data_IF_250000177504
#
_entry.id   IF_250000177504
#
_cell.length_a   1.000
_cell.length_b   1.000
_cell.length_c   1.000
_cell.angle_alpha   90.00
_cell.angle_beta   90.00
_cell.angle_gamma   90.00
#
_symmetry.space_group_name_H-M   'P 1'
#
loop_
_entity.id
_entity.type
_entity.pdbx_description
1 polymer ?
#
# COMPACT_ATOMS: atom_id res chain seq x y z
N UNK A 1 35.21 12.53 -25.85
CA UNK A 1 35.46 10.98 -25.26
C UNK A 1 35.12 10.42 -24.22
N UNK A 2 34.14 9.10 -23.83
CA UNK A 2 33.02 8.59 -22.66
C UNK A 2 33.99 7.48 -22.65
N UNK A 3 34.66 7.49 -22.09
CA UNK A 3 35.40 6.14 -21.48
C UNK A 3 34.92 5.16 -21.21
N UNK A 4 35.35 3.59 -21.86
CA UNK A 4 35.02 2.48 -21.32
C UNK A 4 34.42 2.51 -19.92
N UNK A 5 33.75 1.73 -19.28
CA UNK A 5 33.60 1.57 -17.90
C UNK A 5 33.13 -0.21 -17.65
N UNK A 6 34.18 -0.97 -16.87
CA UNK A 6 33.50 -2.18 -16.58
C UNK A 6 32.66 -2.16 -15.33
N UNK A 7 31.52 -2.78 -15.38
CA UNK A 7 30.62 -2.86 -13.99
C UNK A 7 31.21 -4.59 -13.53
N UNK A 8 31.64 -4.56 -12.31
CA UNK A 8 31.34 -4.99 -11.38
C UNK A 8 30.73 -5.94 -10.35
N UNK A 9 29.99 -6.61 -10.33
CA UNK A 9 28.33 -6.86 -9.40
C UNK A 9 29.37 -7.81 -8.37
N UNK A 10 28.90 -7.33 -7.30
CA UNK A 10 28.75 -8.02 -6.01
C UNK A 10 27.69 -8.52 -5.94
N UNK A 11 27.93 -10.38 -5.86
CA UNK A 11 26.55 -11.36 -6.05
C UNK A 11 26.21 -12.31 -4.58
N UNK A 12 27.26 -11.92 -3.92
CA UNK A 12 27.14 -12.72 -2.68
C UNK A 12 26.94 -12.28 -1.24
N UNK A 13 25.75 -12.15 -0.79
CA UNK A 13 25.18 -12.28 0.32
C UNK A 13 25.69 -12.98 1.99
N UNK A 14 25.83 -12.29 2.94
CA UNK A 14 25.77 -12.89 3.92
C UNK A 14 24.85 -12.88 5.12
N UNK A 15 23.80 -11.66 4.78
CA UNK A 15 22.73 -10.87 6.14
C UNK A 15 21.34 -12.02 6.00
N UNK A 16 21.11 -11.85 3.96
CA UNK A 16 19.65 -12.40 4.09
C UNK A 16 20.02 -13.44 4.30
N UNK A 17 18.86 -14.90 4.31
CA UNK A 17 18.58 -16.20 3.69
C UNK A 17 18.38 -16.03 1.96
N UNK A 18 18.40 -16.85 1.73
CA UNK A 18 18.36 -17.07 0.03
C UNK A 18 16.54 -16.76 -0.17
N UNK A 19 15.57 -17.25 0.65
CA UNK A 19 14.14 -17.32 0.51
C UNK A 19 13.88 -16.01 0.70
N UNK A 20 14.39 -15.37 1.23
CA UNK A 20 13.96 -13.78 1.60
C UNK A 20 14.64 -12.77 0.26
N UNK A 21 16.05 -13.53 0.12
CA UNK A 21 16.60 -12.50 -1.26
C UNK A 21 15.56 -12.62 -3.10
N UNK A 22 14.95 -14.64 -2.53
CA UNK A 22 14.60 -14.33 -3.99
C UNK A 22 12.64 -13.78 -4.03
N UNK A 23 12.25 -13.37 -2.41
CA UNK A 23 11.05 -13.19 -2.41
C UNK A 23 10.92 -11.33 -2.73
N UNK A 24 11.98 -10.66 -2.15
CA UNK A 24 12.09 -9.50 -1.95
C UNK A 24 12.99 -9.28 -3.27
N UNK A 25 13.52 -9.80 -3.86
CA UNK A 25 14.62 -9.30 -4.86
C UNK A 25 13.73 -9.42 -6.03
N UNK A 26 12.67 -10.99 -6.59
CA UNK A 26 11.77 -10.62 -7.70
C UNK A 26 10.94 -9.67 -7.34
N UNK A 27 10.44 -9.27 -5.99
CA UNK A 27 9.09 -7.99 -6.32
C UNK A 27 9.99 -7.02 -6.24
N UNK A 28 11.03 -6.24 -6.09
CA UNK A 28 11.36 -5.00 -6.64
C UNK A 28 12.25 -5.65 -8.33
N UNK A 29 12.45 -6.50 -8.86
CA UNK A 29 12.93 -6.91 -10.09
C UNK A 29 11.75 -6.87 -11.03
N UNK A 30 10.55 -7.04 -10.57
CA UNK A 30 9.23 -6.32 -11.83
C UNK A 30 9.58 -5.30 -12.10
N UNK A 31 10.19 -4.40 -11.70
CA UNK A 31 10.36 -3.15 -12.50
C UNK A 31 11.88 -3.34 -13.12
N UNK A 32 10.99 -3.16 -14.53
CA UNK A 32 12.28 -3.03 -16.16
C UNK A 32 13.73 -2.59 -15.77
N UNK A 33 12.92 -1.12 -15.30
CA UNK A 33 14.03 -0.22 -15.24
C UNK A 33 15.21 -0.48 -13.94
N UNK A 34 15.09 -1.40 -13.11
CA UNK A 34 15.77 -1.73 -11.90
C UNK A 34 16.66 -2.90 -12.38
N UNK A 35 18.16 -2.23 -12.18
CA UNK A 35 19.47 -3.39 -12.25
C UNK A 35 19.32 -4.29 -11.90
N UNK A 36 19.34 -5.37 -13.20
CA UNK A 36 18.95 -7.35 -12.48
C UNK A 36 20.00 -7.66 -11.16
N UNK A 37 19.94 -8.06 -10.53
CA UNK A 37 20.90 -8.52 -9.42
C UNK A 37 20.23 -9.98 -9.09
N UNK A 38 20.95 -10.72 -9.23
CA UNK A 38 21.21 -12.32 -8.71
C UNK A 38 21.70 -12.46 -7.80
N UNK A 39 21.13 -12.55 -6.47
CA UNK A 39 22.35 -12.30 -5.58
C UNK A 39 21.87 -14.32 -4.95
N UNK A 40 23.38 -14.40 -4.16
CA UNK A 40 23.06 -15.92 -3.37
C UNK A 40 23.65 -15.54 -2.17
N UNK A 41 23.13 -16.75 -1.66
CA UNK A 41 23.52 -16.50 0.00
C UNK A 41 23.24 -17.86 0.55
N UNK A 42 24.26 -18.57 1.77
CA UNK A 42 24.85 -19.32 1.94
C UNK A 42 23.75 -20.38 3.00
N UNK A 43 22.81 -19.01 3.14
CA UNK A 43 21.76 -18.89 4.86
C UNK A 43 20.67 -19.35 4.29
N UNK A 44 19.94 -20.39 4.46
CA UNK A 44 18.30 -20.95 4.52
C UNK A 44 17.81 -20.23 5.54
N UNK A 45 16.50 -20.20 5.48
CA UNK A 45 15.48 -20.42 6.73
C UNK A 45 14.03 -20.53 6.17
N UNK A 46 13.73 -21.31 6.72
CA UNK A 46 11.97 -21.21 6.72
C UNK A 46 10.95 -20.16 6.93
N UNK A 47 10.46 -19.43 5.96
CA UNK A 47 9.11 -18.62 6.26
C UNK A 47 9.83 -17.43 6.57
N UNK A 48 10.92 -16.62 5.90
CA UNK A 48 12.10 -15.76 6.23
C UNK A 48 10.72 -14.04 6.56
N UNK A 49 9.60 -14.33 5.80
CA UNK A 49 8.31 -13.40 5.63
C UNK A 49 7.42 -14.21 6.51
N UNK A 50 6.64 -13.57 7.70
CA UNK A 50 5.79 -13.86 8.37
C UNK A 50 4.42 -12.75 8.98
N UNK A 51 3.34 -13.28 8.18
CA UNK A 51 2.59 -12.07 8.12
C UNK A 51 1.53 -12.23 9.12
N UNK A 52 1.26 -10.86 9.75
CA UNK A 52 0.75 -10.96 11.03
C UNK A 52 -0.84 -10.20 10.74
N UNK A 53 -1.71 -10.63 11.25
CA UNK A 53 -2.99 -10.07 10.71
C UNK A 53 -3.73 -9.55 11.87
N UNK A 54 -4.09 -8.11 11.79
CA UNK A 54 -4.76 -7.30 13.08
C UNK A 54 -5.97 -6.63 12.23
N UNK A 55 -7.42 -6.77 13.29
CA UNK A 55 -8.54 -6.26 13.22
C UNK A 55 -8.23 -4.47 13.21
N UNK A 56 -8.68 -4.73 11.84
CA UNK A 56 -8.84 -2.69 11.89
C UNK A 56 -10.61 -2.33 11.99
N UNK A 57 -11.55 -2.55 12.16
CA UNK A 57 -12.70 -2.08 12.31
C UNK A 57 -12.69 -1.52 13.46
N UNK A 58 -12.53 -1.80 14.20
CA UNK A 58 -12.03 -0.98 15.30
C UNK A 58 -11.16 -0.45 16.21
N UNK A 59 -10.40 0.86 17.07
CA UNK A 59 -9.63 0.86 17.50
C UNK A 59 -8.36 0.52 16.82
N UNK A 60 -7.82 0.77 15.84
CA UNK A 60 -7.20 0.20 14.65
C UNK A 60 -5.42 0.39 15.23
N UNK A 61 -5.31 1.49 16.10
CA UNK A 61 -3.51 1.43 16.44
C UNK A 61 -3.88 0.70 17.72
N UNK A 62 -4.92 0.43 18.33
CA UNK A 62 -4.64 -0.06 19.47
C UNK A 62 -4.27 -1.61 19.37
N UNK A 63 -5.14 -2.26 18.16
CA UNK A 63 -5.02 -3.69 17.74
C UNK A 63 -3.56 -3.82 16.61
N UNK A 64 -2.95 -3.01 16.13
CA UNK A 64 -2.09 -2.56 15.59
C UNK A 64 -1.04 -3.14 16.92
N UNK A 65 -0.54 -2.03 17.99
CA UNK A 65 0.04 -2.33 19.07
C UNK A 65 -0.12 -3.98 19.55
N UNK A 66 -0.82 -3.93 19.73
CA UNK A 66 -1.37 -5.68 20.89
C UNK A 66 -0.65 -6.33 19.75
N UNK A 67 -1.07 -6.34 18.36
CA UNK A 67 -0.41 -7.32 17.51
C UNK A 67 1.36 -6.95 17.19
N UNK A 68 1.91 -5.59 17.50
CA UNK A 68 3.26 -6.18 17.95
C UNK A 68 3.80 -6.25 19.17
N UNK A 69 2.79 -5.97 19.98
CA UNK A 69 3.62 -6.80 21.09
C UNK A 69 3.86 -8.24 21.25
N UNK A 70 2.97 -8.94 20.28
CA UNK A 70 2.67 -10.60 20.23
C UNK A 70 3.34 -10.68 19.66
N UNK A 71 3.73 -9.98 17.67
CA UNK A 71 5.25 -10.51 17.27
C UNK A 71 6.47 -10.46 18.07
N UNK A 72 6.78 -9.46 18.82
CA UNK A 72 7.67 -9.57 20.17
C UNK A 72 7.73 -10.62 20.87
N UNK A 73 7.04 -11.02 21.30
CA UNK A 73 7.14 -12.15 21.92
C UNK A 73 7.63 -13.18 21.28
N UNK A 74 6.63 -13.78 19.85
CA UNK A 74 7.32 -14.65 19.15
C UNK A 74 8.41 -14.72 18.81
N UNK A 75 9.37 -13.55 18.39
CA UNK A 75 10.63 -13.11 18.17
C UNK A 75 11.30 -13.31 19.99
N UNK A 76 11.45 -12.98 20.65
CA UNK A 76 11.98 -13.43 21.98
C UNK A 76 12.13 -14.80 22.11
N UNK A 77 10.67 -15.46 21.53
CA UNK A 77 11.10 -16.78 22.40
C UNK A 77 11.61 -17.90 21.18
N UNK A 78 11.52 -17.19 20.30
CA UNK A 78 12.62 -18.14 19.04
C UNK A 78 13.86 -17.59 18.89
N UNK A 79 14.74 -16.64 19.20
CA UNK A 79 15.79 -15.71 19.16
C UNK A 79 16.40 -15.74 20.21
N UNK A 80 15.26 -15.39 21.31
CA UNK A 80 16.27 -14.70 22.43
C UNK A 80 16.13 -12.89 22.76
N UNK A 81 15.69 -12.62 24.32
CA UNK A 81 15.86 -11.38 24.33
C UNK A 81 16.54 -10.55 24.29
N UNK A 82 17.58 -11.02 23.91
CA UNK A 82 19.26 -9.97 23.69
C UNK A 82 19.19 -9.37 21.86
N UNK A 83 18.84 -10.59 21.09
CA UNK A 83 17.90 -10.05 19.48
C UNK A 83 17.60 -8.96 19.10
N UNK A 84 18.29 -8.03 18.57
CA UNK A 84 17.54 -6.89 17.81
C UNK A 84 16.58 -6.94 17.17
N UNK A 85 15.68 -5.41 17.08
CA UNK A 85 14.47 -5.67 16.97
C UNK A 85 14.22 -4.57 15.90
N UNK A 86 13.69 -4.32 15.24
CA UNK A 86 14.22 -3.06 14.43
C UNK A 86 12.28 -2.78 13.91
N UNK A 87 11.88 -2.21 14.25
CA UNK A 87 10.16 -1.49 14.18
C UNK A 87 10.81 -0.07 13.07
N UNK A 88 9.85 -0.79 12.50
CA UNK A 88 9.80 0.06 10.79
C UNK A 88 8.35 0.69 10.68
N UNK A 89 8.19 1.79 10.41
CA UNK A 89 6.78 2.73 10.25
C UNK A 89 7.63 2.75 8.76
N UNK A 90 6.67 4.32 8.36
CA UNK A 90 6.52 5.40 6.96
C UNK A 90 7.11 6.54 7.81
N UNK A 91 6.36 7.04 8.80
CA UNK A 91 6.86 8.05 9.36
C UNK A 91 7.54 8.55 10.95
N UNK A 92 8.04 9.28 11.42
CA UNK A 92 8.13 9.11 12.74
C UNK A 92 6.84 9.29 13.84
N UNK A 93 5.99 9.72 13.06
CA UNK A 93 4.43 10.27 14.23
C UNK A 93 3.79 8.67 14.56
N UNK A 94 4.18 7.90 13.18
CA UNK A 94 3.34 6.64 13.32
C UNK A 94 4.25 5.56 15.09
N UNK A 95 4.95 6.41 15.18
CA UNK A 95 5.54 5.47 17.08
C UNK A 95 4.55 6.24 17.92
N UNK A 96 4.82 7.69 17.91
CA UNK A 96 3.48 8.57 18.59
C UNK A 96 2.05 7.73 18.95
N UNK A 97 1.64 6.91 17.30
CA UNK A 97 0.50 6.35 17.57
C UNK A 97 0.44 4.94 18.08
N UNK A 98 1.90 4.39 18.52
CA UNK A 98 1.68 3.15 19.60
C UNK A 98 2.11 3.71 21.26
N UNK A 99 2.81 4.93 20.96
CA UNK A 99 2.62 5.36 22.42
C UNK A 99 1.12 6.12 22.96
N UNK A 100 0.65 6.33 22.33
CA UNK A 100 -0.78 6.56 22.74
C UNK A 100 -1.45 5.23 23.26
N UNK A 101 -1.24 4.51 23.13
CA UNK A 101 -1.90 3.18 23.63
C UNK A 101 -1.81 3.13 24.96
N UNK A 102 -0.80 3.22 25.30
CA UNK A 102 0.13 2.53 27.10
C UNK A 102 0.49 1.53 26.59
N UNK A 103 0.72 0.57 25.63
CA UNK A 103 1.53 -0.13 25.78
C UNK A 103 3.13 -0.26 25.19
N UNK A 104 3.36 0.57 24.65
CA UNK A 104 4.74 1.30 24.56
C UNK A 104 4.90 2.72 24.58
N UNK A 105 6.51 2.73 25.24
CA UNK A 105 7.20 3.73 25.83
C UNK A 105 8.37 4.49 25.13
N UNK A 106 8.99 5.52 24.93
CA UNK A 106 9.65 6.15 24.07
C UNK A 106 10.81 6.35 24.91
N UNK A 107 12.09 5.98 24.40
CA UNK A 107 13.78 6.07 24.99
C UNK A 107 14.40 7.02 24.37
N UNK A 108 15.60 7.30 24.88
CA UNK A 108 16.22 7.88 24.20
C UNK A 108 17.00 7.27 22.90
N UNK A 109 17.25 7.84 22.03
CA UNK A 109 18.06 7.35 20.67
C UNK A 109 16.80 6.26 19.36
N UNK A 110 15.46 6.96 19.35
CA UNK A 110 14.44 6.31 18.71
C UNK A 110 14.73 4.51 19.46
N UNK A 111 14.92 4.31 20.79
CA UNK A 111 14.75 3.10 21.53
C UNK A 111 13.22 3.10 21.65
N UNK A 112 12.49 1.74 21.81
CA UNK A 112 11.01 1.69 22.15
C UNK A 112 11.37 0.86 23.24
N UNK A 113 10.55 1.13 24.47
CA UNK A 113 10.06 -0.07 25.51
C UNK A 113 8.62 -0.14 25.39
N UNK A 114 9.09 -1.86 25.52
CA UNK A 114 7.53 -2.24 25.30
C UNK A 114 7.32 -2.80 26.80
N UNK A 115 6.24 -2.48 27.25
CA UNK A 115 5.77 -2.67 28.58
C UNK A 115 5.05 -3.90 28.80
N UNK A 116 5.10 -4.78 28.11
CA UNK A 116 5.18 -6.19 28.24
C UNK A 116 6.26 -7.24 28.35
N UNK A 117 7.34 -6.53 27.72
CA UNK A 117 8.80 -6.85 27.28
C UNK A 117 9.92 -5.89 27.71
N UNK A 118 9.71 -4.90 29.02
CA UNK A 118 10.78 -4.10 28.83
C UNK A 118 12.48 -4.19 28.71
N UNK A 119 13.05 -5.68 28.65
CA UNK A 119 14.04 -6.09 28.61
C UNK A 119 14.33 -6.51 26.58
N UNK A 120 13.43 -6.07 25.88
CA UNK A 120 13.82 -6.61 24.32
C UNK A 120 14.59 -5.07 23.68
N UNK A 121 15.31 -5.42 23.23
CA UNK A 121 16.11 -4.15 22.60
C UNK A 121 15.40 -3.68 21.27
N UNK A 122 14.33 -2.78 21.30
CA UNK A 122 13.56 -2.71 20.67
C UNK A 122 14.13 -1.02 19.41
N UNK A 123 14.55 -0.73 18.92
CA UNK A 123 14.96 0.08 18.05
C UNK A 123 13.81 0.61 16.82
N UNK A 124 13.11 2.14 16.75
CA UNK A 124 12.36 1.98 15.58
C UNK A 124 13.00 3.03 14.82
N UNK A 125 12.90 2.74 13.26
CA UNK A 125 13.31 4.12 12.19
C UNK A 125 12.19 4.10 11.20
N UNK A 126 12.17 4.65 10.41
CA UNK A 126 11.37 5.05 9.24
C UNK A 126 12.10 4.25 8.50
N UNK A 127 11.33 3.37 7.48
CA UNK A 127 11.77 3.03 6.03
C UNK A 127 13.16 3.52 5.39
N UNK A 128 13.47 4.79 5.19
CA UNK A 128 14.31 5.65 4.82
C UNK A 128 15.62 5.77 5.98
N UNK A 129 15.40 5.80 6.22
CA UNK A 129 16.40 5.56 8.12
C UNK A 129 17.15 4.89 8.37
N UNK A 130 16.64 3.55 7.79
CA UNK A 130 16.60 2.31 7.83
C UNK A 130 18.23 1.90 7.34
N UNK A 131 18.06 2.52 6.04
CA UNK A 131 19.38 2.20 4.54
C UNK A 131 20.52 2.32 5.40
N UNK A 132 21.30 0.54 5.36
CA UNK A 132 23.05 0.96 5.80
C UNK A 132 22.57 0.43 6.94
N UNK A 133 21.71 0.38 7.66
CA UNK A 133 21.71 -0.33 8.82
C UNK A 133 20.94 -2.21 9.17
N UNK A 134 21.15 -2.89 9.88
CA UNK A 134 20.62 -3.82 9.68
C UNK A 134 20.85 -4.79 11.39
N UNK A 135 19.58 -5.29 11.29
CA UNK A 135 18.94 -5.95 12.98
C UNK A 135 18.91 -7.39 12.61
N UNK A 136 18.61 -8.02 13.82
CA UNK A 136 18.80 -9.26 13.69
C UNK A 136 17.27 -9.75 13.50
N UNK A 137 15.78 -9.01 13.38
CA UNK A 137 14.74 -9.17 12.91
C UNK A 137 13.90 -8.10 13.26
N UNK A 138 12.96 -7.82 11.84
CA UNK A 138 12.49 -6.15 11.72
C UNK A 138 11.14 -6.57 11.74
N UNK A 139 10.19 -5.76 12.18
CA UNK A 139 8.56 -5.60 12.10
C UNK A 139 8.48 -4.63 11.47
N UNK A 140 7.32 -4.56 10.77
CA UNK A 140 6.40 -3.86 9.47
C UNK A 140 5.41 -3.12 9.74
N UNK A 141 5.38 -2.29 10.48
CA UNK A 141 4.01 -1.50 11.22
C UNK A 141 2.73 -0.98 10.13
N UNK A 142 3.35 -0.26 9.23
CA UNK A 142 2.59 1.01 8.15
C UNK A 142 2.30 -0.09 6.81
N UNK A 143 1.59 -1.44 6.98
CA UNK A 143 1.15 -2.18 5.59
C UNK A 143 -0.28 -2.62 5.23
N UNK A 144 -0.37 -1.23 5.00
CA UNK A 144 -1.95 -0.88 4.82
C UNK A 144 -2.33 0.00 3.44
N UNK A 145 -3.33 -0.48 3.04
CA UNK A 145 -3.95 0.84 1.49
C UNK A 145 -4.63 1.93 2.34
N UNK A 146 -3.47 3.09 1.66
CA UNK A 146 -3.87 4.61 1.82
C UNK A 146 -2.54 5.22 1.69
N UNK A 147 -3.08 7.34 2.19
CA UNK A 147 -2.31 7.81 1.91
C UNK A 147 -1.14 7.61 2.47
N UNK A 148 -1.04 7.34 3.59
CA UNK A 148 0.10 7.09 4.25
C UNK A 148 0.57 5.11 4.84
N UNK A 149 0.03 4.76 3.89
CA UNK A 149 0.28 3.21 3.95
C UNK A 149 1.83 2.93 3.24
N UNK A 150 1.67 1.71 2.96
CA UNK A 150 2.82 1.23 2.28
C UNK A 150 2.45 1.01 1.27
N UNK A 151 2.16 1.08 -0.22
CA UNK A 151 3.09 2.77 -0.85
C UNK A 151 2.14 3.52 -0.74
N UNK A 152 3.30 4.70 -0.22
CA UNK A 152 2.45 6.06 0.11
C UNK A 152 1.87 6.56 -1.02
N UNK A 153 0.75 7.02 -0.44
CA UNK A 153 -0.21 7.61 -2.51
C UNK A 153 -0.17 9.25 -2.18
N UNK A 154 0.95 9.64 -1.51
CA UNK A 154 0.56 11.27 -1.50
C UNK A 154 1.63 11.37 -2.78
N UNK A 155 1.07 12.37 -3.96
CA UNK A 155 2.19 12.57 -4.96
C UNK A 155 3.07 14.16 -4.52
N UNK A 156 3.95 13.73 -5.08
CA UNK A 156 5.19 14.44 -5.24
C UNK A 156 4.75 15.50 -5.69
N UNK A 157 5.41 17.22 -4.98
CA UNK A 157 5.31 18.68 -5.67
C UNK A 157 6.16 18.15 -7.11
N UNK A 158 4.88 18.92 -8.14
CA UNK A 158 5.22 19.17 -9.47
C UNK A 158 6.88 19.57 -9.57
N UNK A 159 7.08 20.60 -8.77
CA UNK A 159 8.78 20.91 -8.94
C UNK A 159 9.21 19.85 -8.82
N UNK A 160 9.44 18.62 -7.67
CA UNK A 160 10.41 17.81 -7.41
C UNK A 160 10.31 16.70 -8.94
N UNK A 161 8.98 16.77 -9.73
CA UNK A 161 9.14 16.27 -11.09
C UNK A 161 10.42 16.54 -12.36
N UNK A 162 10.66 17.95 -11.74
CA UNK A 162 11.92 18.84 -12.66
C UNK A 162 13.45 18.15 -11.84
N UNK A 163 13.50 17.78 -11.17
CA UNK A 163 14.81 17.54 -10.32
C UNK A 163 14.82 16.10 -10.34
N UNK A 164 13.76 15.45 -9.91
CA UNK A 164 13.60 13.99 -9.22
C UNK A 164 13.42 13.34 -10.95
N UNK A 165 14.23 12.39 -11.44
CA UNK A 165 13.88 10.77 -12.76
C UNK A 165 12.60 9.91 -11.92
N UNK A 166 11.76 10.70 -12.49
CA UNK A 166 10.18 10.04 -12.28
C UNK A 166 10.53 8.64 -12.92
N UNK A 167 10.56 7.30 -12.19
CA UNK A 167 10.82 6.00 -13.17
C UNK A 167 9.15 5.91 -13.27
N UNK A 168 8.66 5.77 -14.48
CA UNK A 168 7.17 5.79 -15.08
C UNK A 168 7.02 4.55 -15.40
N UNK A 169 8.03 2.83 -15.29
CA UNK A 169 8.10 2.18 -15.53
C UNK A 169 7.07 0.95 -14.36
N UNK A 170 6.42 1.87 -14.07
CA UNK A 170 5.67 0.87 -13.21
C UNK A 170 5.10 1.77 -12.04
N UNK A 171 3.96 1.65 -11.48
CA UNK A 171 3.32 2.15 -10.31
C UNK A 171 3.99 2.22 -9.26
N UNK A 172 4.26 3.31 -8.50
CA UNK A 172 4.97 3.69 -6.73
C UNK A 172 6.22 2.46 -6.93
N UNK A 173 7.25 3.00 -8.74
CA UNK A 173 8.79 2.53 -8.59
C UNK A 173 9.66 2.88 -7.59
N UNK A 174 9.42 3.95 -6.90
CA UNK A 174 10.19 4.47 -5.62
C UNK A 174 10.10 3.65 -4.65
N UNK A 175 8.92 3.81 -3.94
CA UNK A 175 8.10 2.91 -2.92
C UNK A 175 8.50 1.83 -2.61
N UNK A 176 8.35 0.66 -4.10
CA UNK A 176 8.75 -0.56 -4.42
C UNK A 176 9.80 -0.83 -4.05
N UNK A 177 11.14 -0.04 -4.28
CA UNK A 177 12.51 -0.21 -3.82
C UNK A 177 12.82 0.23 -2.43
N UNK A 178 12.19 1.12 -1.87
CA UNK A 178 12.27 0.84 -0.52
C UNK A 178 11.25 0.24 0.24
N UNK A 179 10.45 -0.76 -0.20
CA UNK A 179 9.91 -1.77 0.50
C UNK A 179 10.91 -2.52 0.56
N UNK A 180 11.41 -3.46 -0.20
CA UNK A 180 12.62 -3.94 -0.54
C UNK A 180 14.40 -3.61 0.10
N UNK A 181 14.37 -2.34 0.32
CA UNK A 181 14.99 -2.12 1.88
C UNK A 181 14.45 -1.98 3.00
N UNK A 182 13.28 -2.05 3.55
CA UNK A 182 12.92 -2.16 4.24
C UNK A 182 12.98 -3.53 4.56
N UNK A 183 12.21 -4.71 4.05
CA UNK A 183 12.44 -6.00 3.94
C UNK A 183 13.51 -6.76 4.13
N UNK A 184 14.90 -6.48 3.49
CA UNK A 184 15.90 -6.56 3.55
C UNK A 184 17.06 -6.12 4.95
N UNK A 185 16.30 -5.24 5.88
CA UNK A 185 17.10 -4.75 6.82
C UNK A 185 17.27 -5.85 8.36
N UNK A 186 16.22 -6.87 7.48
CA UNK A 186 16.53 -8.21 8.60
C UNK A 186 17.90 -9.42 8.22
N UNK A 187 18.44 -9.55 9.31
CA UNK A 187 19.45 -10.94 9.32
C UNK A 187 18.34 -12.71 9.46
N UNK A 188 17.15 -12.43 10.05
CA UNK A 188 16.81 -13.35 10.50
C UNK A 188 15.06 -13.38 9.39
N UNK A 189 14.40 -13.28 10.15
CA UNK A 189 12.47 -12.81 9.78
C UNK A 189 12.06 -11.28 9.56
N UNK A 190 11.75 -11.19 8.43
CA UNK A 190 10.92 -10.12 8.91
C UNK A 190 9.28 -10.08 8.99
N UNK A 191 8.96 -9.62 9.70
CA UNK A 191 7.19 -9.59 10.36
C UNK A 191 6.73 -8.43 10.20
N UNK A 192 5.18 -8.66 9.64
CA UNK A 192 4.58 -7.28 9.02
C UNK A 192 3.47 -7.71 9.28
N UNK A 193 3.08 -6.79 10.43
CA UNK A 193 2.06 -6.99 11.18
C UNK A 193 1.19 -5.96 9.79
N UNK A 194 -0.17 -6.27 9.36
CA UNK A 194 -1.14 -5.39 8.63
C UNK A 194 -2.96 -5.65 9.04
N UNK A 195 -3.06 -4.69 8.43
CA UNK A 195 -4.83 -5.03 8.88
C UNK A 195 -5.70 -5.68 8.20
N UNK A 196 -6.39 -6.59 8.70
CA UNK A 196 -7.82 -7.11 7.68
C UNK A 196 -8.10 -6.70 6.32
N UNK A 197 -9.01 -5.66 7.01
CA UNK A 197 -10.22 -5.43 5.79
C UNK A 197 -9.27 -4.02 4.90
N UNK A 198 -8.30 -3.90 4.77
CA UNK A 198 -7.20 -2.75 3.78
C UNK A 198 -6.11 -3.02 4.00
N UNK A 199 -5.49 -4.15 3.56
CA UNK A 199 -4.05 -4.57 3.80
C UNK A 199 -3.38 -4.01 2.38
N UNK A 200 -1.92 -3.30 2.67
CA UNK A 200 -1.23 -3.35 1.24
C UNK A 200 -1.19 -3.74 -0.44
N UNK A 201 -1.46 -3.22 -1.28
CA UNK A 201 -1.14 -3.47 -2.36
C UNK A 201 0.50 -4.40 -2.54
N UNK A 202 1.46 -3.77 -1.72
CA UNK A 202 2.57 -4.44 -2.08
C UNK A 202 2.61 -5.81 -1.30
N UNK A 203 1.74 -6.11 -0.09
CA UNK A 203 1.24 -7.27 0.60
C UNK A 203 0.52 -8.04 -0.27
N UNK A 204 -0.32 -7.71 -1.09
CA UNK A 204 -1.38 -8.97 -1.82
C UNK A 204 -0.20 -9.30 -2.97
N UNK A 205 0.28 -8.64 -3.50
CA UNK A 205 1.28 -8.59 -4.42
C UNK A 205 2.08 -9.50 -4.33
N UNK A 206 2.73 -9.70 -2.75
CA UNK A 206 4.05 -10.68 -2.70
C UNK A 206 3.32 -11.72 -2.08
N UNK A 207 1.93 -11.80 -1.30
CA UNK A 207 1.15 -13.27 -1.31
C UNK A 207 0.79 -13.72 -2.35
N UNK A 208 0.50 -13.14 -3.30
CA UNK A 208 0.08 -14.10 -4.61
C UNK A 208 1.25 -14.24 -5.46
N UNK A 209 2.56 -13.66 -5.92
CA UNK A 209 3.48 -14.16 -6.51
C UNK A 209 4.33 -15.02 -5.78
N UNK A 210 4.68 -15.25 -4.32
CA UNK A 210 5.13 -16.17 -3.43
C UNK A 210 4.40 -17.57 -3.03
N UNK A 211 3.25 -17.84 -2.82
CA UNK A 211 2.14 -18.25 -1.96
C UNK A 211 2.95 -17.78 -0.92
N UNK A 212 2.69 -16.44 -0.05
CA UNK A 212 3.01 -16.66 1.03
C UNK A 212 2.06 -17.06 2.22
N UNK A 213 2.44 -17.53 3.30
CA UNK A 213 1.59 -18.28 4.39
C UNK A 213 1.69 -17.19 5.31
N UNK A 214 -0.36 -16.80 5.78
CA UNK A 214 -0.22 -15.86 6.60
C UNK A 214 -1.28 -16.88 7.96
N UNK A 215 -1.34 -16.41 8.79
CA UNK A 215 -2.22 -16.19 9.68
C UNK A 215 -3.60 -15.73 10.15
N UNK A 216 -4.67 -16.09 9.52
CA UNK A 216 -5.83 -15.27 9.99
C UNK A 216 -6.48 -15.21 8.30
N UNK A 217 -7.30 -13.82 8.37
CA UNK A 217 -8.40 -13.32 7.37
C UNK A 217 -7.45 -11.76 6.69
N UNK A 218 -7.82 -12.09 5.83
CA UNK A 218 -6.99 -10.69 4.67
C UNK A 218 -7.99 -10.57 2.99
N UNK A 219 -8.51 -9.45 3.50
CA UNK A 219 -9.26 -9.21 2.19
C UNK A 219 -8.36 -8.75 1.10
N UNK A 220 -8.21 -9.79 0.48
CA UNK A 220 -7.60 -10.25 -0.60
C UNK A 220 -7.71 -8.87 -2.00
N UNK A 221 -9.40 -8.77 -1.86
CA UNK A 221 -9.88 -8.18 -2.68
C UNK A 221 -9.42 -6.45 -2.91
N UNK A 222 -8.95 -5.93 -1.40
CA UNK A 222 -8.15 -4.79 -1.49
C UNK A 222 -7.40 -4.02 -2.79
N UNK A 223 -6.95 -4.52 -3.33
CA UNK A 223 -6.40 -4.43 -4.94
C UNK A 223 -7.58 -4.12 -6.16
N UNK A 224 -8.35 -4.69 -6.44
CA UNK A 224 -9.09 -4.30 -6.95
C UNK A 224 -9.62 -2.83 -7.61
N UNK A 225 -9.87 -1.85 -6.08
CA UNK A 225 -9.82 -0.43 -5.96
C UNK A 225 -8.92 0.51 -7.04
N UNK A 226 -7.26 -0.31 -6.80
CA UNK A 226 -6.57 0.09 -7.60
C UNK A 226 -6.13 -0.27 -8.93
N UNK A 227 -6.73 -1.48 -9.26
CA UNK A 227 -6.70 -2.21 -10.49
C UNK A 227 -7.24 -1.48 -11.34
N UNK A 228 -8.34 -0.62 -10.99
CA UNK A 228 -9.91 0.00 -11.93
C UNK A 228 -8.37 1.30 -12.24
N UNK A 229 -8.27 0.58 -14.00
CA UNK A 229 -7.88 1.92 -14.68
C UNK A 229 -9.02 2.86 -15.15
N UNK A 230 -8.49 4.06 -15.46
CA UNK A 230 -9.41 4.65 -16.19
C UNK A 230 -9.63 4.36 -17.63
N UNK A 231 -10.95 4.16 -18.02
CA UNK A 231 -11.04 3.57 -19.83
C UNK A 231 -10.62 4.56 -20.45
N UNK A 232 -10.01 5.89 -20.25
CA UNK A 232 -9.89 6.68 -21.42
C UNK A 232 -7.73 7.05 -21.57
N UNK A 233 -7.56 6.92 -20.18
CA UNK A 233 -6.02 7.36 -20.39
C UNK A 233 -5.72 6.06 -19.77
N UNK A 234 -5.76 4.71 -19.11
CA UNK A 234 -5.33 4.25 -18.67
C UNK A 234 -4.45 4.14 -16.93
N UNK A 235 -4.57 5.30 -16.87
CA UNK A 235 -3.88 6.01 -14.92
C UNK A 235 -5.25 5.38 -14.15
N UNK A 236 -5.02 5.51 -12.78
CA UNK A 236 -5.44 4.64 -11.59
C UNK A 236 -6.59 5.22 -11.53
N UNK A 237 -7.58 5.18 -10.91
CA UNK A 237 -9.02 5.58 -10.37
C UNK A 237 -9.00 5.52 -8.90
N UNK A 238 -8.89 6.83 -7.94
CA UNK A 238 -9.26 6.88 -7.03
C UNK A 238 -10.69 6.87 -6.54
N UNK A 239 -11.15 6.79 -5.27
CA UNK A 239 -12.26 6.66 -4.56
C UNK A 239 -12.39 7.87 -3.73
N UNK A 240 -12.78 8.94 -3.84
CA UNK A 240 -12.92 10.11 -2.97
C UNK A 240 -14.54 10.65 -3.06
N UNK A 241 -14.53 10.69 -1.80
CA UNK A 241 -16.11 12.31 -1.70
C UNK A 241 -15.30 13.20 -2.57
N UNK A 242 -16.20 13.88 -3.68
CA UNK A 242 -16.23 14.93 -4.56
C UNK A 242 -17.48 16.08 -3.86
N UNK A 243 -16.82 16.96 -3.44
CA UNK A 243 -17.66 18.27 -3.11
C UNK A 243 -18.46 19.02 -4.00
N UNK A 244 -17.73 18.77 -5.20
CA UNK A 244 -18.31 19.15 -6.39
C UNK A 244 -20.10 18.41 -7.60
N UNK A 245 -19.71 17.84 -6.81
CA UNK A 245 -20.93 16.52 -7.16
C UNK A 245 -21.84 15.91 -5.76
N UNK A 246 -21.28 16.42 -4.64
CA UNK A 246 -21.76 15.70 -3.65
C UNK A 246 -22.24 13.93 -3.61
N UNK A 247 -21.04 13.29 -3.96
CA UNK A 247 -21.04 12.18 -4.41
C UNK A 247 -19.74 11.64 -3.87
N UNK A 248 -19.53 9.97 -3.45
CA UNK A 248 -18.23 9.21 -3.90
C UNK A 248 -17.62 8.53 -5.27
N UNK A 249 -16.87 9.27 -5.69
CA UNK A 249 -16.38 8.98 -7.36
C UNK A 249 -15.08 8.82 -7.26
N UNK A 250 -14.81 7.63 -8.36
CA UNK A 250 -13.78 6.95 -9.05
C UNK A 250 -13.60 8.34 -10.24
N UNK A 251 -12.13 8.88 -9.51
CA UNK A 251 -11.64 10.17 -10.42
C UNK A 251 -10.55 9.32 -10.39
N UNK A 252 -10.32 9.91 -12.20
CA UNK A 252 -8.81 9.54 -12.86
C UNK A 252 -7.52 10.34 -11.63
N UNK A 253 -6.74 9.92 -11.84
CA UNK A 253 -4.95 10.62 -10.60
C UNK A 253 -4.37 11.04 -11.80
N UNK A 254 -4.89 11.07 -13.19
CA UNK A 254 -3.78 11.45 -13.99
C UNK A 254 -3.98 13.16 -14.22
N UNK A 255 -3.42 14.14 -14.77
CA UNK A 255 -3.55 15.18 -14.90
C UNK A 255 -4.95 16.24 -15.67
N UNK A 256 -5.66 16.70 -14.65
CA UNK A 256 -7.01 16.94 -14.83
C UNK A 256 -6.74 17.85 -16.29
N UNK A 257 -6.18 18.43 -16.60
CA UNK A 257 -5.74 19.14 -18.19
C UNK A 257 -5.78 17.96 -18.85
N UNK A 258 -5.22 16.79 -18.80
CA UNK A 258 -5.07 15.46 -19.64
C UNK A 258 -6.14 14.67 -19.65
N UNK A 259 -6.74 14.19 -18.36
CA UNK A 259 -8.01 13.37 -17.99
C UNK A 259 -8.73 14.07 -17.34
N UNK A 260 -9.74 14.54 -17.07
CA UNK A 260 -11.17 14.62 -16.24
C UNK A 260 -12.12 13.34 -15.97
N UNK A 261 -11.79 12.37 -16.67
CA UNK A 261 -12.83 11.41 -16.52
C UNK A 261 -13.00 10.96 -14.98
N UNK A 262 -14.34 10.80 -14.82
CA UNK A 262 -14.80 10.32 -13.39
C UNK A 262 -16.02 9.98 -13.39
N UNK A 263 -16.43 8.42 -12.54
CA UNK A 263 -16.95 7.62 -12.22
C UNK A 263 -17.96 7.02 -11.50
N UNK A 264 -19.26 7.05 -11.01
CA UNK A 264 -20.06 6.44 -10.16
C UNK A 264 -19.90 5.09 -9.73
N UNK A 265 -19.78 4.62 -10.90
CA UNK A 265 -19.75 3.08 -10.80
C UNK A 265 -18.60 2.02 -11.46
N UNK A 266 -18.18 1.27 -10.79
CA UNK A 266 -16.87 0.19 -10.59
C UNK A 266 -16.90 -0.58 -11.89
N UNK A 267 -17.88 -1.27 -12.18
CA UNK A 267 -18.24 -2.05 -13.43
C UNK A 267 -18.81 -1.15 -14.79
N UNK A 268 -19.59 -0.38 -14.91
CA UNK A 268 -19.97 0.39 -15.72
C UNK A 268 -19.32 1.84 -15.74
N UNK A 269 -18.24 1.86 -16.17
CA UNK A 269 -17.12 2.70 -16.23
C UNK A 269 -17.13 3.80 -17.23
N UNK A 270 -18.26 4.27 -16.93
CA UNK A 270 -19.43 5.71 -17.97
C UNK A 270 -18.85 6.83 -17.15
N UNK A 271 -18.48 7.91 -17.74
CA UNK A 271 -17.89 9.72 -17.28
C UNK A 271 -19.46 10.00 -16.73
N UNK A 272 -19.47 10.77 -16.34
CA UNK A 272 -20.42 11.82 -15.21
C UNK A 272 -20.43 12.85 -16.08
N UNK A 273 -21.47 13.44 -16.62
CA UNK A 273 -21.50 14.76 -17.04
C UNK A 273 -23.06 15.55 -16.86
N UNK A 274 -23.09 16.78 -16.40
CA UNK A 274 -24.23 18.04 -16.75
C UNK A 274 -25.75 17.06 -17.46
N UNK A 275 -26.60 17.52 -16.63
CA UNK A 275 -27.88 16.59 -17.01
C UNK A 275 -28.51 17.81 -17.86
N UNK A 276 -29.17 17.13 -19.31
CA UNK A 276 -29.29 18.51 -20.73
C UNK A 276 -30.35 18.71 -19.92
N UNK A 277 -31.27 18.36 -19.09
CA UNK A 277 -32.86 18.96 -18.56
C UNK A 277 -32.82 19.66 -17.01
N UNK A 278 -31.73 19.71 -16.66
CA UNK A 278 -31.74 20.41 -15.26
C UNK A 278 -30.62 21.47 -15.15
N UNK A 279 -30.80 22.42 -14.52
CA UNK A 279 -29.17 23.22 -14.16
C UNK A 279 -28.26 22.63 -13.63
N UNK A 280 -28.44 22.04 -12.50
CA UNK A 280 -27.19 21.44 -11.02
C UNK A 280 -27.14 19.99 -11.45
N UNK A 281 -27.95 19.50 -11.81
CA UNK A 281 -28.35 18.22 -12.00
C UNK A 281 -27.12 17.18 -12.63
N UNK A 282 -26.61 16.27 -11.97
CA UNK A 282 -25.62 15.68 -12.88
C UNK A 282 -26.02 13.92 -13.54
N UNK A 283 -25.78 13.36 -14.57
CA UNK A 283 -25.83 12.62 -15.17
C UNK A 283 -24.80 11.64 -14.75
N UNK A 284 -25.50 10.32 -14.12
CA UNK A 284 -24.73 9.21 -12.99
C UNK A 284 -25.44 7.62 -13.47
N UNK A 285 -24.50 6.73 -13.52
CA UNK A 285 -24.68 5.82 -13.63
C UNK A 285 -25.50 4.86 -12.73
N UNK A 286 -26.53 4.17 -12.91
CA UNK A 286 -28.08 3.55 -12.04
C UNK A 286 -28.25 2.04 -12.67
N UNK A 287 -28.30 1.31 -11.47
CA UNK A 287 -28.74 0.32 -12.20
C UNK A 287 -30.60 0.15 -11.58
N UNK A 288 -31.32 -0.77 -12.62
CA UNK A 288 -32.58 -1.10 -12.52
C UNK A 288 -32.74 -2.87 -11.71
N UNK A 289 -33.07 -3.05 -10.53
CA UNK A 289 -32.95 -3.82 -9.65
C UNK A 289 -34.00 -5.24 -10.42
N UNK A 290 -34.92 -4.79 -11.02
CA UNK A 290 -36.51 -5.59 -11.60
C UNK A 290 -35.78 -6.04 -12.99
N UNK A 291 -35.01 -6.20 -14.23
CA UNK A 291 -34.75 -5.76 -15.10
C UNK A 291 -32.98 -6.32 -15.62
N UNK A 292 -32.49 -5.71 -14.37
CA UNK A 292 -31.18 -5.83 -15.12
C UNK A 292 -30.49 -4.24 -15.33
N UNK A 293 -31.44 -3.69 -16.25
CA UNK A 293 -31.10 -2.31 -17.20
C UNK A 293 -29.92 -1.63 -16.06
N UNK A 294 -29.07 -1.16 -16.81
CA UNK A 294 -28.17 0.10 -16.71
C UNK A 294 -28.78 1.30 -17.83
N UNK A 295 -28.40 2.54 -17.05
CA UNK A 295 -28.60 3.78 -17.38
C UNK A 295 -28.13 5.12 -16.75
N UNK A 296 -27.60 5.85 -17.75
CA UNK A 296 -27.78 7.77 -16.87
C UNK A 296 -29.43 7.89 -16.56
N UNK A 297 -28.88 8.10 -14.98
CA UNK A 297 -29.94 8.57 -13.92
C UNK A 297 -29.38 10.14 -13.72
N UNK A 298 -30.52 11.33 -13.63
CA UNK A 298 -29.96 12.45 -13.32
C UNK A 298 -30.13 12.19 -11.58
N UNK A 299 -29.03 12.89 -10.94
CA UNK A 299 -29.12 12.69 -9.28
C UNK A 299 -30.09 13.53 -9.04
N UNK A 300 -30.77 14.67 -9.32
CA UNK A 300 -31.90 15.39 -8.97
C UNK A 300 -33.12 14.46 -9.08
N UNK A 301 -33.03 13.05 -8.80
CA UNK A 301 -34.72 12.23 -9.56
C UNK A 301 -35.49 12.33 -8.23
N UNK A 302 -34.63 12.14 -7.28
CA UNK A 302 -35.41 12.40 -5.76
C UNK A 302 -35.34 13.51 -4.97
N UNK A 303 -34.93 14.56 -5.85
CA UNK A 303 -35.02 15.98 -4.96
C UNK A 303 -36.15 16.55 -4.90
N UNK A 304 -36.82 16.55 -3.75
CA UNK A 304 -38.37 17.84 -3.55
C UNK A 304 -38.63 18.80 -4.01
N UNK A 305 -37.39 19.51 -4.28
CA UNK A 305 -37.05 21.15 -4.78
C UNK A 305 -36.91 21.13 -6.57
N UNK A 306 -36.22 20.27 -6.58
CA UNK A 306 -35.62 20.18 -7.86
C UNK A 306 -35.38 18.71 -8.93
N UNK A 307 -36.77 18.53 -8.88
CA UNK A 307 -37.16 16.76 -9.33
C UNK A 307 -36.62 17.01 -11.09
N UNK A 308 -36.03 16.16 -10.87
CA UNK A 308 -35.71 15.49 -12.98
C UNK A 308 -35.65 13.72 -13.00
N UNK A 309 -36.43 14.11 -13.86
CA UNK A 309 -37.12 12.61 -14.29
C UNK A 309 -36.00 11.96 -15.37
N UNK A 310 -35.01 12.61 -15.57
CA UNK A 310 -33.97 12.57 -16.99
C UNK A 310 -33.36 11.07 -16.77
N UNK A 311 -33.47 10.27 -17.40
CA UNK A 311 -33.01 9.00 -18.00
C UNK A 311 -32.49 9.08 -19.38
N UNK A 312 -31.63 8.27 -19.30
CA UNK A 312 -30.67 8.05 -20.84
C UNK A 312 -29.53 6.78 -20.78
N UNK A 313 -30.85 5.67 -21.70
CA UNK A 313 -30.20 4.23 -21.64
C UNK A 313 -29.07 4.46 -21.92
N UNK A 314 -27.83 3.24 -21.10
CA UNK A 314 -26.31 3.25 -21.68
C UNK A 314 -26.44 2.33 -22.52
N UNK A 315 -26.02 2.48 -23.88
CA UNK A 315 -25.43 1.88 -25.26
C UNK A 315 -24.25 0.70 -24.98
N UNK A 316 -24.63 -0.37 -24.50
CA UNK A 316 -23.46 -1.34 -24.21
C UNK A 316 -22.80 -1.30 -25.31
N UNK A 317 -21.68 -1.33 -25.06
CA UNK A 317 -19.72 -0.73 -26.12
C UNK A 317 -19.44 -2.33 -25.97
N UNK A 318 -20.13 -3.42 -24.98
CA UNK A 318 -19.70 -4.61 -25.23
C UNK A 318 -20.16 -5.81 -25.74
N UNK A 319 -19.88 -5.96 -27.49
CA UNK A 319 -20.05 -7.49 -27.60
C UNK A 319 -18.72 -7.65 -29.01
#
# INVERSE_FOLDING_TARGET
>A
LMGTGTELKITHTYRNSQELIDIAGGFVQKNSTQMRKQLTSPKHLENPVVIETFDDSFKQTKALAEKVEQIIGKIISEYGIKKSILLIGRYNYDMYKLFNTGLFSELPNNRVKSEKYPNADITFMTAHSSKGVGYDNVILINMFEGKFGFPCQIEDDPILKLVVHDDKSMPFAEERRLFYVAMTRTKNRVYIATPKNRPSRFLIELIKDYNLTYEGEINMETVDLFSLRCPVCGFPLKYEFNKNYGLNLWICTNDSEVCDFMTNDKVHKHDIFKCPKCKDGYMIVKYNAKNGDVFYGCTNYFSDTHKCTNMIPLKDNSK
#
